data_IF_015929296701
#
_entry.id   IF_015929296701
#
_cell.length_a   1.000
_cell.length_b   1.000
_cell.length_c   1.000
_cell.angle_alpha   90.00
_cell.angle_beta   90.00
_cell.angle_gamma   90.00
#
_symmetry.space_group_name_H-M   'P 1'
#
loop_
_entity.id
_entity.type
_entity.pdbx_description
1 polymer ?
#
# COMPACT_ATOMS: atom_id res chain seq x y z
N UNK A 1 5.34 -29.67 48.94
CA UNK A 1 4.05 -28.92 49.07
C UNK A 1 4.01 -27.92 48.21
N UNK A 2 2.21 -27.92 47.75
CA UNK A 2 2.01 -27.04 46.85
C UNK A 2 1.73 -25.49 47.19
N UNK A 3 2.31 -24.72 46.18
CA UNK A 3 2.25 -23.62 46.32
C UNK A 3 0.98 -23.13 46.08
N UNK A 4 0.45 -21.59 46.71
CA UNK A 4 -1.03 -21.30 46.18
C UNK A 4 -1.04 -20.26 44.55
N UNK A 5 -1.84 -20.62 43.80
CA UNK A 5 -1.84 -20.80 42.83
C UNK A 5 -1.83 -19.22 42.44
N UNK A 6 -1.12 -19.12 41.35
CA UNK A 6 -0.59 -18.00 40.65
C UNK A 6 -1.63 -16.53 40.52
N UNK A 7 -2.88 -17.25 39.91
CA UNK A 7 -4.08 -16.31 39.36
C UNK A 7 -4.54 -16.04 40.81
N UNK A 8 -4.55 -17.00 41.94
CA UNK A 8 -5.37 -16.39 43.07
C UNK A 8 -4.76 -15.27 44.18
N UNK A 9 -3.17 -15.74 43.72
CA UNK A 9 -2.29 -14.51 44.27
C UNK A 9 -2.17 -12.67 43.84
N UNK A 10 -2.85 -13.23 42.24
CA UNK A 10 -3.01 -11.93 41.75
C UNK A 10 -4.30 -11.50 42.29
N UNK A 11 -5.28 -12.29 42.26
CA UNK A 11 -6.96 -11.62 43.22
C UNK A 11 -6.71 -10.98 44.18
N UNK A 12 -5.88 -11.61 45.09
CA UNK A 12 -5.49 -11.43 46.38
C UNK A 12 -4.30 -9.69 46.53
N UNK A 13 -3.77 -9.32 45.36
CA UNK A 13 -3.02 -8.24 45.18
C UNK A 13 -3.95 -7.00 44.45
N UNK A 14 -5.25 -7.08 43.62
CA UNK A 14 -6.02 -6.78 43.63
C UNK A 14 -6.51 -6.06 44.32
N UNK A 15 -7.52 -7.39 45.52
CA UNK A 15 -8.18 -6.78 46.72
C UNK A 15 -9.36 -6.45 46.15
N UNK A 16 -10.14 -6.90 44.86
CA UNK A 16 -11.62 -6.35 44.39
C UNK A 16 -12.55 -7.16 44.85
N UNK A 17 -12.42 -7.91 45.77
CA UNK A 17 -13.59 -9.17 45.99
C UNK A 17 -13.55 -9.20 47.53
N UNK A 18 -15.18 -9.20 47.94
CA UNK A 18 -14.72 -9.56 49.85
C UNK A 18 -14.08 -10.95 49.53
N UNK A 19 -13.66 -10.48 51.01
CA UNK A 19 -12.63 -11.65 51.36
C UNK A 19 -13.52 -12.87 51.95
N UNK A 20 -12.73 -14.19 51.00
CA UNK A 20 -13.23 -15.30 51.11
C UNK A 20 -12.48 -16.57 52.35
N UNK A 21 -12.77 -17.65 52.86
CA UNK A 21 -12.28 -18.87 54.09
C UNK A 21 -10.76 -18.95 52.62
N UNK A 22 -11.06 -19.08 51.30
CA UNK A 22 -9.65 -19.67 50.70
C UNK A 22 -8.65 -18.56 50.90
N UNK A 23 -9.33 -17.22 50.97
CA UNK A 23 -8.27 -16.05 51.09
C UNK A 23 -7.50 -16.49 52.52
N UNK A 24 -8.17 -16.24 53.33
CA UNK A 24 -7.62 -16.51 54.76
C UNK A 24 -6.82 -17.74 54.86
N UNK A 25 -7.08 -18.70 53.78
CA UNK A 25 -5.94 -19.77 53.83
C UNK A 25 -4.71 -19.95 53.18
N UNK A 26 -5.05 -18.89 51.93
CA UNK A 26 -3.94 -18.51 50.68
C UNK A 26 -3.25 -17.80 52.27
N UNK A 27 -3.28 -16.92 52.43
CA UNK A 27 -2.93 -15.70 53.35
C UNK A 27 -2.32 -15.96 54.70
N UNK A 28 -2.41 -17.46 55.59
CA UNK A 28 -1.59 -18.61 56.49
C UNK A 28 -0.98 -18.92 55.62
N UNK A 29 -1.06 -19.58 54.47
CA UNK A 29 0.09 -20.25 53.52
C UNK A 29 1.23 -19.07 53.14
N UNK A 30 0.97 -18.16 53.03
CA UNK A 30 1.82 -16.74 52.44
C UNK A 30 2.52 -16.52 53.95
N UNK A 31 2.23 -16.76 54.93
CA UNK A 31 3.04 -16.24 56.09
C UNK A 31 3.68 -17.31 56.05
N UNK A 32 4.12 -18.49 55.31
CA UNK A 32 4.91 -19.48 56.16
C UNK A 32 5.99 -19.91 54.80
N UNK A 33 5.69 -19.22 54.01
CA UNK A 33 5.92 -19.98 52.47
C UNK A 33 6.62 -19.06 51.78
N UNK A 34 8.39 -18.68 51.94
CA UNK A 34 8.80 -17.19 51.15
C UNK A 34 8.48 -17.31 49.80
N UNK A 35 8.33 -17.99 49.05
CA UNK A 35 7.84 -18.06 47.51
C UNK A 35 6.85 -17.31 47.35
N UNK A 36 5.41 -17.91 47.83
CA UNK A 36 4.06 -17.57 47.85
C UNK A 36 4.46 -15.87 48.63
N UNK A 37 5.17 -15.33 49.58
CA UNK A 37 5.12 -14.13 49.97
C UNK A 37 5.99 -13.27 48.84
N UNK A 38 6.95 -13.76 48.74
CA UNK A 38 8.02 -12.85 47.37
C UNK A 38 7.12 -12.28 46.27
N UNK A 39 6.10 -13.45 45.48
CA UNK A 39 5.13 -13.09 44.19
C UNK A 39 4.25 -12.34 44.96
N UNK A 40 3.24 -12.51 46.26
CA UNK A 40 2.37 -11.53 46.99
C UNK A 40 3.15 -10.05 46.06
N UNK A 41 3.77 -9.97 47.14
CA UNK A 41 5.08 -8.43 47.11
C UNK A 41 4.95 -7.85 45.58
N UNK A 42 6.04 -9.14 45.27
CA UNK A 42 5.55 -8.58 43.33
C UNK A 42 4.43 -7.99 43.15
N UNK A 43 3.95 -8.73 43.24
CA UNK A 43 1.99 -8.21 42.21
C UNK A 43 1.26 -7.41 42.91
N UNK A 44 1.54 -7.20 44.01
CA UNK A 44 1.04 -5.76 45.07
C UNK A 44 2.27 -4.69 44.30
N UNK A 45 3.28 -4.53 44.30
CA UNK A 45 3.78 -3.46 43.80
C UNK A 45 3.42 -3.00 42.71
N UNK A 46 3.29 -3.67 41.48
CA UNK A 46 2.81 -3.78 39.93
C UNK A 46 1.30 -2.76 40.22
N UNK A 47 0.68 -3.77 41.20
CA UNK A 47 -0.78 -3.19 41.24
C UNK A 47 -0.98 -1.94 41.85
N UNK A 48 0.07 -1.76 42.92
CA UNK A 48 0.23 -0.05 43.32
C UNK A 48 0.60 1.11 42.23
N UNK A 49 1.44 0.82 41.11
CA UNK A 49 2.44 0.92 40.54
C UNK A 49 0.92 1.04 39.13
N UNK A 50 0.15 0.26 38.72
CA UNK A 50 -0.94 0.47 37.77
C UNK A 50 -1.78 1.27 38.43
N UNK A 51 -2.00 1.43 39.69
CA UNK A 51 -3.38 2.61 40.24
C UNK A 51 -2.81 4.00 40.03
N UNK A 52 -1.00 3.96 40.71
CA UNK A 52 -0.99 5.37 40.74
C UNK A 52 -0.99 5.76 39.51
N UNK A 53 -0.20 5.59 38.25
CA UNK A 53 -0.61 5.77 36.64
C UNK A 53 -1.08 6.53 36.33
N UNK A 54 -0.24 8.19 35.73
CA UNK A 54 -1.21 9.18 35.24
C UNK A 54 -0.53 8.92 33.66
N UNK A 55 -1.59 9.67 33.46
CA UNK A 55 -1.71 9.80 31.51
C UNK A 55 -0.77 10.25 30.73
N UNK A 56 0.04 10.71 31.13
CA UNK A 56 1.97 10.95 31.08
C UNK A 56 2.57 9.24 31.02
N UNK A 57 2.06 8.45 31.92
CA UNK A 57 3.08 7.36 31.76
C UNK A 57 2.59 6.04 30.83
N UNK A 58 1.30 6.19 30.61
CA UNK A 58 0.61 5.56 29.00
C UNK A 58 1.23 5.94 27.60
N UNK A 59 1.10 4.93 27.12
CA UNK A 59 2.14 5.24 25.80
C UNK A 59 0.82 5.86 24.90
N UNK A 60 1.29 6.35 24.20
CA UNK A 60 0.29 7.35 23.08
C UNK A 60 -0.30 6.48 22.44
N UNK A 61 -1.37 7.10 22.10
CA UNK A 61 -2.40 5.54 21.30
C UNK A 61 -2.25 5.60 19.94
N UNK A 62 -1.65 4.62 19.50
CA UNK A 62 -1.68 3.83 18.37
C UNK A 62 -2.26 4.87 16.85
N UNK A 63 -1.99 5.28 16.14
CA UNK A 63 -2.59 5.60 15.10
C UNK A 63 -3.92 4.76 14.68
N UNK A 64 -5.28 4.76 14.02
CA UNK A 64 -5.96 4.07 13.71
C UNK A 64 -6.05 3.23 12.37
N UNK A 65 -4.53 3.22 11.64
CA UNK A 65 -4.12 2.31 10.79
C UNK A 65 -4.14 0.74 11.08
N UNK A 66 -3.32 1.08 12.42
CA UNK A 66 -2.62 -0.26 13.63
C UNK A 66 -3.79 -0.91 13.73
N UNK A 67 -4.76 -0.28 14.38
CA UNK A 67 -6.09 -1.03 14.82
C UNK A 67 -6.94 -1.52 13.62
N UNK A 68 -6.77 -1.11 12.68
CA UNK A 68 -7.79 -1.13 11.13
C UNK A 68 -6.97 -2.40 11.01
N UNK A 69 -5.30 -2.80 10.78
CA UNK A 69 -4.92 -4.25 10.71
C UNK A 69 -4.81 -4.90 11.67
N UNK A 70 -5.08 -4.86 12.90
CA UNK A 70 -5.47 -5.56 13.98
C UNK A 70 -6.18 -6.16 13.81
N UNK A 71 -7.59 -5.51 13.65
CA UNK A 71 -9.18 -5.84 13.21
C UNK A 71 -8.96 -6.91 11.88
N UNK A 72 -8.59 -6.31 11.09
CA UNK A 72 -8.51 -7.36 9.97
C UNK A 72 -7.84 -8.47 9.85
N UNK A 73 -7.45 -8.58 10.95
CA UNK A 73 -6.02 -9.73 10.53
C UNK A 73 -6.93 -10.50 11.74
N UNK A 74 -7.38 -10.48 12.25
CA UNK A 74 -8.21 -11.53 13.42
C UNK A 74 -9.78 -11.31 12.98
N UNK A 75 -10.05 -11.11 12.08
CA UNK A 75 -11.36 -10.85 11.43
C UNK A 75 -11.09 -12.04 10.50
N UNK A 76 -10.00 -11.92 9.86
CA UNK A 76 -9.41 -12.93 8.47
C UNK A 76 -8.93 -14.10 8.91
N UNK A 77 -9.62 -14.58 7.89
CA UNK A 77 -8.83 -16.54 8.03
C UNK A 77 -7.56 -15.64 7.60
N UNK A 78 -6.35 -16.83 7.88
CA UNK A 78 -5.39 -16.73 7.90
C UNK A 78 -4.99 -16.29 5.97
N UNK A 79 -4.15 -14.89 5.95
CA UNK A 79 -3.90 -14.16 4.82
C UNK A 79 -3.51 -15.60 3.62
N UNK A 80 -4.27 -15.83 2.39
CA UNK A 80 -4.06 -16.94 1.55
C UNK A 80 -2.63 -15.94 0.93
N UNK A 81 -1.53 -16.47 0.83
CA UNK A 81 -0.62 -15.80 0.24
C UNK A 81 -1.34 -15.05 -1.39
N UNK A 82 -1.11 -13.61 -1.24
CA UNK A 82 -1.26 -13.26 -2.42
C UNK A 82 -0.60 -13.97 -3.80
N UNK A 83 -1.75 -14.37 -4.83
CA UNK A 83 -0.58 -15.01 -6.27
C UNK A 83 -0.13 -13.29 -6.84
N UNK A 84 1.37 -13.86 -7.30
CA UNK A 84 2.41 -12.70 -7.83
C UNK A 84 0.96 -12.06 -8.89
N UNK A 85 1.72 -11.09 -9.67
CA UNK A 85 1.46 -10.74 -10.28
C UNK A 85 1.52 -10.97 -12.42
N UNK A 86 0.43 -11.70 -12.58
CA UNK A 86 0.47 -12.16 -14.00
C UNK A 86 1.54 -11.07 -14.65
N UNK A 87 2.47 -12.08 -15.40
CA UNK A 87 3.81 -11.23 -16.34
C UNK A 87 3.18 -10.85 -17.34
N UNK A 88 3.26 -9.27 -17.63
CA UNK A 88 2.70 -8.77 -19.16
C UNK A 88 2.99 -9.84 -20.77
N UNK A 89 1.98 -10.06 -20.88
CA UNK A 89 1.76 -11.34 -22.09
C UNK A 89 2.75 -10.24 -23.30
N UNK A 90 3.67 -11.36 -24.15
CA UNK A 90 4.48 -11.31 -25.02
C UNK A 90 4.01 -10.80 -26.06
N UNK A 91 2.35 -11.78 -26.60
CA UNK A 91 2.15 -10.91 -28.01
C UNK A 91 1.70 -9.45 -28.07
N UNK A 92 1.27 -9.17 -27.00
CA UNK A 92 1.01 -7.43 -27.36
C UNK A 92 2.39 -6.50 -27.77
N UNK A 93 3.73 -6.78 -27.68
CA UNK A 93 4.68 -6.15 -28.05
C UNK A 93 4.75 -6.67 -29.76
N UNK A 94 4.46 -7.80 -30.26
CA UNK A 94 4.95 -8.01 -31.45
C UNK A 94 3.99 -7.60 -32.29
N UNK A 95 2.41 -7.42 -31.73
CA UNK A 95 1.64 -7.09 -32.43
C UNK A 95 1.67 -4.98 -32.64
N UNK A 96 2.06 -4.84 -31.85
CA UNK A 96 2.66 -3.29 -31.89
C UNK A 96 4.23 -2.80 -32.97
N UNK A 97 4.96 -3.66 -32.61
CA UNK A 97 5.97 -3.51 -33.63
C UNK A 97 5.41 -3.95 -34.86
N UNK A 98 4.76 -4.69 -35.10
CA UNK A 98 4.22 -4.78 -36.74
C UNK A 98 3.29 -3.62 -37.13
N UNK A 99 2.85 -3.38 -36.68
CA UNK A 99 1.46 -2.48 -36.82
C UNK A 99 2.50 -0.57 -37.17
N UNK A 100 3.83 -0.58 -36.21
CA UNK A 100 4.69 0.15 -36.76
C UNK A 100 5.80 -0.17 -38.25
N UNK A 101 6.28 -1.05 -38.26
CA UNK A 101 6.48 -1.19 -39.63
C UNK A 101 4.97 -1.22 -40.80
N UNK A 102 4.20 -1.75 -40.76
CA UNK A 102 3.31 -1.19 -42.03
C UNK A 102 3.21 0.31 -41.60
N UNK A 103 3.05 1.34 -40.76
CA UNK A 103 3.13 2.52 -40.70
C UNK A 103 3.91 3.69 -41.81
N UNK A 104 5.36 2.30 -41.32
CA UNK A 104 6.90 3.32 -42.11
C UNK A 104 6.36 2.76 -43.65
N UNK A 105 6.38 1.83 -44.39
CA UNK A 105 6.22 1.37 -45.46
C UNK A 105 4.85 2.03 -46.32
N UNK A 106 3.82 2.58 -45.38
CA UNK A 106 2.99 3.58 -46.00
C UNK A 106 3.09 5.03 -46.13
N UNK A 107 4.04 5.22 -45.47
CA UNK A 107 4.62 7.11 -46.08
C UNK A 107 5.43 7.12 -46.69
N UNK A 108 6.53 6.41 -46.44
CA UNK A 108 7.36 5.66 -47.88
C UNK A 108 6.96 6.27 -48.69
N UNK A 109 6.13 5.88 -49.62
CA UNK A 109 5.28 5.16 -50.30
C UNK A 109 4.96 6.45 -51.24
N UNK A 110 4.07 6.74 -50.13
CA UNK A 110 2.91 8.21 -50.25
C UNK A 110 3.91 9.26 -50.44
N UNK A 111 5.25 9.45 -49.81
CA UNK A 111 6.22 10.55 -49.75
C UNK A 111 6.77 10.34 -51.59
N UNK A 112 7.10 9.09 -51.99
CA UNK A 112 7.69 8.66 -53.56
C UNK A 112 6.49 9.39 -54.19
N UNK A 113 5.36 8.87 -53.92
CA UNK A 113 4.50 9.42 -55.27
C UNK A 113 3.88 10.97 -55.20
N UNK A 114 4.42 11.66 -54.36
CA UNK A 114 4.57 13.17 -53.74
C UNK A 114 5.34 13.65 -54.50
N UNK A 115 6.47 13.03 -54.51
CA UNK A 115 7.33 13.83 -55.33
C UNK A 115 7.66 13.66 -56.65
N UNK A 116 7.65 12.27 -57.13
CA UNK A 116 7.21 11.83 -58.70
C UNK A 116 6.31 12.97 -59.13
N UNK A 117 4.85 13.03 -58.56
CA UNK A 117 4.10 14.36 -58.98
C UNK A 117 4.55 15.54 -58.57
N UNK A 118 4.91 16.39 -58.11
CA UNK A 118 5.65 17.52 -57.88
C UNK A 118 6.74 17.90 -58.87
N UNK A 119 7.49 16.55 -59.40
CA UNK A 119 8.57 16.86 -60.15
C UNK A 119 7.79 17.26 -61.91
N UNK A 120 6.34 16.25 -62.21
CA UNK A 120 5.85 16.31 -63.12
C UNK A 120 5.36 17.91 -63.47
N UNK A 121 4.79 18.27 -62.39
CA UNK A 121 4.06 20.04 -62.56
C UNK A 121 5.09 21.11 -62.91
N UNK A 122 6.01 20.13 -62.18
CA UNK A 122 7.64 21.53 -62.56
C UNK A 122 7.74 21.43 -63.86
N UNK A 123 7.75 20.60 -64.53
CA UNK A 123 7.95 20.42 -65.84
C UNK A 123 7.01 20.63 -66.92
N UNK A 124 5.92 20.71 -66.20
CA UNK A 124 4.79 21.20 -67.13
C UNK A 124 4.33 22.60 -66.94
N UNK A 125 5.02 23.15 -66.11
CA UNK A 125 5.19 25.02 -65.36
C UNK A 125 6.16 25.50 -66.68
N UNK A 126 6.99 25.20 -66.92
CA UNK A 126 8.61 25.47 -67.57
C UNK A 126 8.08 25.77 -69.80
N UNK A 127 7.03 24.67 -69.54
CA UNK A 127 6.50 25.13 -71.07
C UNK A 127 5.78 26.12 -71.32
N UNK A 128 5.05 27.03 -70.69
CA UNK A 128 3.82 28.03 -70.45
C UNK A 128 4.23 29.17 -70.06
N UNK A 129 5.22 29.55 -70.39
CA UNK A 129 5.85 31.04 -70.33
C UNK A 129 6.16 31.98 -71.64
N UNK A 130 5.97 31.98 -72.25
CA UNK A 130 6.19 32.87 -73.56
C UNK A 130 5.18 33.13 -74.09
N UNK A 131 4.67 34.28 -74.38
CA UNK A 131 3.82 35.36 -75.52
C UNK A 131 2.76 35.28 -75.44
N UNK A 132 1.58 36.64 -75.20
CA UNK A 132 1.88 38.02 -75.29
C UNK A 132 1.19 39.20 -74.44
N UNK A 133 1.45 40.17 -73.81
CA UNK A 133 0.82 41.14 -73.80
C UNK A 133 -0.18 41.67 -74.38
N UNK A 134 -1.53 42.40 -74.52
CA UNK A 134 -2.01 43.01 -74.98
C UNK A 134 -2.02 44.09 -75.47
N UNK A 135 -2.34 44.66 -77.09
CA UNK A 135 -2.38 45.95 -77.93
C UNK A 135 -3.19 46.64 -77.64
N UNK A 136 -3.55 47.25 -76.94
CA UNK A 136 -4.93 48.21 -77.46
C UNK A 136 -4.41 49.78 -77.32
N UNK A 137 -5.07 50.37 -78.38
CA UNK A 137 -5.03 52.35 -78.17
C UNK A 137 -3.56 52.67 -78.99
N UNK A 138 -3.75 53.97 -79.48
CA UNK A 138 -4.71 54.70 -80.28
C UNK A 138 -3.81 55.41 -81.28
N UNK A 139 -4.63 56.47 -81.82
CA UNK A 139 -4.69 57.67 -82.94
C UNK A 139 -3.54 57.55 -84.23
N UNK A 140 -3.54 58.42 -85.15
CA UNK A 140 -4.35 59.72 -85.44
C UNK A 140 -4.68 59.69 -87.33
#
# INVERSE_FOLDING_TARGET
MTHVESAHLVELALRNATPTDADAEALRHVEQCDRCREELRMLTRVVAAARTAQLVDLPTAPPDRVWQRISRDVSGAPDTPRPPAPAPAPGRRLLLALLALAAATGIAVAHRYLHERAELVRRGVVRQGRETRPSAFWRS
#
